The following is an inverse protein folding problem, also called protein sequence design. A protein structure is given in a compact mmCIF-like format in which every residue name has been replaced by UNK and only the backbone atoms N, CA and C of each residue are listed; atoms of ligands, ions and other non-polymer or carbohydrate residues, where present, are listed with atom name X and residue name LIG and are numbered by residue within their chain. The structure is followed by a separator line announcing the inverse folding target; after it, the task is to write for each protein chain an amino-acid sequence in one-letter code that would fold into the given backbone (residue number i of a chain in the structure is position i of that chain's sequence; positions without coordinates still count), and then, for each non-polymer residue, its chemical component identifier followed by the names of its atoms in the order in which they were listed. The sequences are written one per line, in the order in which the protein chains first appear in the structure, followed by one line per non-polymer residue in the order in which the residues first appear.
data_IF_230546745704
#
_entry.id   IF_230546745704
#
_cell.length_a   1.000
_cell.length_b   1.000
_cell.length_c   1.000
_cell.angle_alpha   90.00
_cell.angle_beta   90.00
_cell.angle_gamma   90.00
#
_symmetry.space_group_name_H-M   'P 1'
#
loop_
_entity.id
_entity.type
_entity.pdbx_description
1 polymer ?
2 branched ?
3 water ?
#
# COMPACT_ATOMS: atom_id res chain seq x y z
N UNK A 15 -19.24 13.75 3.32
CA UNK A 15 -19.00 12.31 3.38
C UNK A 15 -19.11 11.70 1.99
N UNK A 16 -18.23 10.75 1.70
CA UNK A 16 -18.18 10.21 0.35
C UNK A 16 -19.19 9.07 0.18
N UNK A 17 -19.59 8.87 -1.06
CA UNK A 17 -20.56 7.85 -1.45
C UNK A 17 -19.92 6.47 -1.63
N UNK A 18 -18.60 6.35 -1.54
CA UNK A 18 -17.92 5.07 -1.71
C UNK A 18 -18.25 4.42 -3.06
N UNK A 19 -18.36 5.22 -4.12
CA UNK A 19 -18.86 4.65 -5.36
C UNK A 19 -17.78 4.25 -6.37
N UNK A 20 -16.50 4.47 -6.10
CA UNK A 20 -15.43 3.91 -6.96
C UNK A 20 -14.70 2.81 -6.18
N UNK A 21 -15.35 1.65 -6.10
CA UNK A 21 -14.80 0.52 -5.37
C UNK A 21 -13.95 -0.33 -6.29
N UNK A 22 -12.71 -0.58 -5.90
CA UNK A 22 -11.78 -1.40 -6.68
C UNK A 22 -11.38 -2.54 -5.77
N UNK A 23 -12.09 -3.67 -5.87
CA UNK A 23 -11.94 -4.77 -4.93
C UNK A 23 -11.23 -5.95 -5.58
N UNK A 24 -10.14 -6.44 -4.97
CA UNK A 24 -9.43 -7.58 -5.55
C UNK A 24 -10.12 -8.92 -5.34
N UNK A 25 -11.00 -9.05 -4.35
CA UNK A 25 -11.63 -10.32 -4.02
C UNK A 25 -13.15 -10.20 -4.04
N UNK A 26 -13.81 -11.24 -4.55
CA UNK A 26 -15.27 -11.29 -4.47
C UNK A 26 -15.73 -12.04 -3.24
N UNK A 27 -14.87 -12.85 -2.64
CA UNK A 27 -15.20 -13.65 -1.47
C UNK A 27 -14.37 -13.15 -0.29
N UNK A 28 -13.74 -14.04 0.47
CA UNK A 28 -12.95 -13.60 1.61
C UNK A 28 -11.67 -12.91 1.13
N UNK A 29 -11.19 -11.97 1.92
CA UNK A 29 -9.99 -11.23 1.55
C UNK A 29 -8.76 -12.11 1.66
N UNK A 30 -8.00 -12.19 0.58
CA UNK A 30 -6.73 -12.86 0.57
C UNK A 30 -6.84 -14.28 0.08
N UNK A 31 -5.71 -14.91 -0.22
CA UNK A 31 -5.73 -16.33 -0.57
C UNK A 31 -6.02 -17.17 0.66
N UNK A 32 -6.39 -18.42 0.40
CA UNK A 32 -6.71 -19.33 1.49
C UNK A 32 -5.51 -20.17 1.90
N UNK A 33 -4.44 -20.16 1.11
CA UNK A 33 -3.30 -21.03 1.33
C UNK A 33 -2.25 -20.36 2.20
N UNK A 34 -1.35 -21.18 2.71
CA UNK A 34 -0.42 -20.78 3.75
C UNK A 34 0.84 -20.16 3.19
N UNK A 35 1.65 -19.64 4.12
CA UNK A 35 2.96 -19.15 3.75
C UNK A 35 3.81 -20.24 3.11
N UNK A 36 3.76 -21.47 3.63
CA UNK A 36 4.53 -22.56 3.04
C UNK A 36 4.12 -22.79 1.58
N UNK A 37 2.83 -22.64 1.27
CA UNK A 37 2.39 -22.78 -0.11
C UNK A 37 3.06 -21.73 -0.99
N UNK A 38 3.09 -20.49 -0.51
CA UNK A 38 3.72 -19.41 -1.25
C UNK A 38 5.20 -19.70 -1.47
N UNK A 39 5.88 -20.17 -0.43
CA UNK A 39 7.28 -20.52 -0.57
C UNK A 39 7.47 -21.57 -1.64
N UNK A 40 6.60 -22.57 -1.67
CA UNK A 40 6.81 -23.70 -2.56
C UNK A 40 6.46 -23.38 -4.00
N UNK A 41 5.69 -22.32 -4.24
CA UNK A 41 5.32 -21.96 -5.61
C UNK A 41 6.13 -20.81 -6.18
N UNK A 42 7.03 -20.22 -5.41
CA UNK A 42 7.70 -19.05 -5.98
C UNK A 42 8.83 -19.49 -6.92
N UNK A 43 9.27 -18.60 -7.79
CA UNK A 43 10.30 -18.98 -8.77
C UNK A 43 11.61 -19.40 -8.11
N UNK A 44 12.33 -20.28 -8.81
CA UNK A 44 13.56 -20.86 -8.26
C UNK A 44 14.58 -19.77 -7.93
N UNK A 45 14.54 -18.64 -8.65
CA UNK A 45 15.48 -17.55 -8.42
C UNK A 45 15.46 -17.02 -6.99
N UNK A 46 14.36 -17.21 -6.28
CA UNK A 46 14.20 -16.66 -4.95
C UNK A 46 14.39 -17.68 -3.84
N UNK A 47 14.76 -18.91 -4.20
CA UNK A 47 15.01 -19.92 -3.19
C UNK A 47 13.81 -20.15 -2.30
N UNK A 48 14.07 -20.22 -1.00
CA UNK A 48 13.05 -20.51 -0.01
C UNK A 48 12.62 -19.28 0.77
N UNK A 49 13.19 -18.11 0.50
CA UNK A 49 12.85 -16.90 1.25
C UNK A 49 11.87 -16.07 0.44
N UNK A 50 10.78 -15.68 1.07
CA UNK A 50 9.66 -15.06 0.39
C UNK A 50 9.53 -13.56 0.66
N UNK A 51 10.56 -12.93 1.22
CA UNK A 51 10.53 -11.49 1.40
C UNK A 51 11.92 -10.94 1.13
N UNK A 52 12.00 -9.63 0.96
CA UNK A 52 13.27 -8.94 0.79
C UNK A 52 13.48 -7.98 1.95
N UNK A 53 14.76 -7.72 2.23
CA UNK A 53 15.16 -6.80 3.28
C UNK A 53 16.13 -5.77 2.73
N UNK A 54 16.05 -4.55 3.28
CA UNK A 54 16.98 -3.49 2.91
C UNK A 54 17.21 -2.61 4.13
N UNK A 55 18.46 -2.34 4.44
CA UNK A 55 18.77 -1.38 5.51
C UNK A 55 18.23 0.00 5.14
N UNK A 56 17.47 0.61 6.04
CA UNK A 56 16.89 1.90 5.74
C UNK A 56 17.98 2.96 5.70
N UNK A 57 17.78 3.97 4.86
CA UNK A 57 18.66 5.12 4.90
C UNK A 57 18.50 5.80 6.26
N UNK A 58 19.55 6.49 6.68
CA UNK A 58 19.57 7.17 7.95
C UNK A 58 20.39 8.45 7.76
N UNK A 59 19.78 9.42 7.07
CA UNK A 59 20.41 10.72 6.82
C UNK A 59 19.90 11.69 7.87
N UNK A 60 20.71 11.92 8.91
CA UNK A 60 20.35 12.91 9.92
C UNK A 60 20.46 14.33 9.36
N UNK A 61 21.47 14.56 8.52
CA UNK A 61 21.69 15.88 7.92
C UNK A 61 20.99 15.92 6.56
N UNK A 62 19.66 15.90 6.63
CA UNK A 62 18.80 15.98 5.47
C UNK A 62 17.39 16.30 5.95
N UNK A 63 16.52 16.79 5.06
CA UNK A 63 15.11 16.98 5.44
C UNK A 63 14.46 15.64 5.72
N UNK A 64 13.29 15.72 6.37
CA UNK A 64 12.56 14.50 6.66
C UNK A 64 12.13 13.81 5.37
N UNK A 65 11.62 14.59 4.43
CA UNK A 65 11.11 14.01 3.19
C UNK A 65 11.23 15.02 2.07
N UNK A 66 11.08 14.52 0.85
CA UNK A 66 10.86 15.34 -0.33
C UNK A 66 9.59 14.84 -1.00
N UNK A 67 8.66 15.74 -1.29
CA UNK A 67 7.40 15.34 -1.91
C UNK A 67 7.29 16.02 -3.26
N UNK A 68 7.13 15.23 -4.31
CA UNK A 68 7.19 15.69 -5.68
C UNK A 68 5.88 15.39 -6.38
N UNK A 69 5.45 16.32 -7.22
CA UNK A 69 4.26 16.16 -8.05
C UNK A 69 4.68 15.74 -9.45
N UNK A 70 4.02 14.75 -10.01
CA UNK A 70 4.21 14.38 -11.41
C UNK A 70 2.89 14.50 -12.17
N UNK A 71 3.01 14.93 -13.42
CA UNK A 71 1.96 14.84 -14.42
C UNK A 71 2.62 14.22 -15.65
N UNK A 72 2.20 13.01 -16.00
CA UNK A 72 2.91 12.21 -16.98
C UNK A 72 1.96 11.64 -18.02
N UNK A 73 2.51 11.42 -19.22
CA UNK A 73 1.76 10.82 -20.33
C UNK A 73 2.02 9.32 -20.34
N UNK A 74 0.97 8.52 -20.22
CA UNK A 74 1.06 7.07 -20.21
C UNK A 74 0.40 6.56 -21.48
N UNK A 75 1.07 5.66 -22.19
CA UNK A 75 0.50 5.01 -23.35
C UNK A 75 0.27 3.55 -23.01
N UNK A 76 -0.97 3.10 -23.19
CA UNK A 76 -1.32 1.74 -22.82
C UNK A 76 -1.02 0.81 -24.00
N UNK A 77 -1.41 -0.47 -23.85
CA UNK A 77 -1.11 -1.46 -24.87
C UNK A 77 -1.79 -1.13 -26.19
N UNK A 78 -3.03 -0.65 -26.14
CA UNK A 78 -3.78 -0.32 -27.35
C UNK A 78 -3.26 0.95 -28.04
N UNK A 79 -2.18 1.57 -27.55
CA UNK A 79 -1.66 2.79 -28.11
C UNK A 79 -2.32 4.06 -27.64
N UNK A 80 -3.26 3.97 -26.70
CA UNK A 80 -4.02 5.13 -26.22
C UNK A 80 -3.19 5.92 -25.21
N UNK A 81 -3.14 7.24 -25.40
CA UNK A 81 -2.44 8.13 -24.48
C UNK A 81 -3.39 8.72 -23.45
N UNK A 82 -2.89 8.87 -22.23
CA UNK A 82 -3.65 9.48 -21.15
C UNK A 82 -2.69 10.21 -20.24
N UNK A 83 -3.11 11.37 -19.74
CA UNK A 83 -2.35 12.04 -18.69
C UNK A 83 -2.78 11.51 -17.33
N UNK A 84 -1.79 11.30 -16.47
CA UNK A 84 -2.02 10.88 -15.09
C UNK A 84 -1.28 11.84 -14.18
N UNK A 85 -1.82 12.06 -13.00
CA UNK A 85 -1.26 13.00 -12.04
C UNK A 85 -1.14 12.34 -10.67
N UNK A 86 -0.11 12.71 -9.93
CA UNK A 86 0.08 12.14 -8.62
C UNK A 86 1.31 12.68 -7.92
N UNK A 87 1.74 11.93 -6.91
CA UNK A 87 2.85 12.32 -6.07
C UNK A 87 3.80 11.16 -5.83
N UNK A 88 5.09 11.50 -5.74
CA UNK A 88 6.15 10.61 -5.31
C UNK A 88 6.80 11.26 -4.10
N UNK A 89 6.82 10.54 -2.98
CA UNK A 89 7.42 11.08 -1.76
C UNK A 89 8.62 10.22 -1.36
N UNK A 90 9.75 10.88 -1.08
CA UNK A 90 10.98 10.21 -0.69
C UNK A 90 11.28 10.52 0.76
N UNK A 91 11.50 9.48 1.56
CA UNK A 91 11.64 9.59 3.01
C UNK A 91 13.07 9.21 3.39
N UNK A 92 13.77 10.13 4.07
CA UNK A 92 15.21 9.99 4.25
C UNK A 92 15.61 9.20 5.49
N UNK A 93 14.76 9.14 6.52
CA UNK A 93 15.08 8.39 7.74
C UNK A 93 13.83 7.63 8.15
N UNK A 94 13.48 6.58 7.41
CA UNK A 94 12.18 5.92 7.63
C UNK A 94 11.99 5.38 9.02
N UNK A 95 13.05 4.87 9.67
CA UNK A 95 12.86 4.30 11.00
C UNK A 95 12.31 5.34 11.96
N UNK A 96 12.75 6.59 11.83
CA UNK A 96 12.32 7.62 12.74
C UNK A 96 11.01 8.26 12.33
N UNK A 97 10.71 8.34 11.03
CA UNK A 97 9.66 9.22 10.54
C UNK A 97 8.40 8.53 10.05
N UNK A 98 8.39 7.20 9.93
CA UNK A 98 7.26 6.49 9.34
C UNK A 98 6.45 5.81 10.44
N UNK A 99 5.13 6.02 10.41
CA UNK A 99 4.20 5.36 11.32
C UNK A 99 3.03 4.80 10.53
N UNK A 100 2.65 3.57 10.87
CA UNK A 100 1.38 3.00 10.45
C UNK A 100 0.35 3.35 11.52
N UNK A 101 -0.71 4.07 11.13
CA UNK A 101 -1.71 4.56 12.08
C UNK A 101 -3.02 3.82 11.90
N UNK A 102 -3.65 3.44 13.03
CA UNK A 102 -5.02 2.94 13.00
C UNK A 102 -5.98 4.07 12.66
N UNK A 103 -7.15 3.74 12.11
CA UNK A 103 -8.11 4.79 11.77
C UNK A 103 -8.57 5.53 13.02
N UNK A 104 -8.46 6.86 12.98
CA UNK A 104 -9.02 7.71 14.01
C UNK A 104 -8.14 7.86 15.24
N UNK A 105 -7.54 6.76 15.67
CA UNK A 105 -6.72 6.74 16.85
C UNK A 105 -6.46 5.31 17.26
N UNK A 106 -5.52 5.12 18.18
CA UNK A 106 -5.26 3.78 18.70
C UNK A 106 -6.55 3.14 19.16
N UNK A 107 -6.75 1.88 18.78
CA UNK A 107 -7.97 1.17 19.07
C UNK A 107 -9.02 1.23 17.98
N UNK A 108 -8.80 2.03 16.93
CA UNK A 108 -9.83 2.19 15.91
C UNK A 108 -10.20 0.89 15.20
N UNK A 109 -9.22 0.01 14.98
CA UNK A 109 -9.52 -1.24 14.30
C UNK A 109 -10.45 -2.13 15.11
N UNK A 110 -10.27 -2.15 16.43
CA UNK A 110 -11.12 -2.97 17.28
C UNK A 110 -12.58 -2.59 17.15
N UNK A 111 -12.89 -1.36 16.73
CA UNK A 111 -14.26 -0.88 16.64
C UNK A 111 -14.75 -0.80 15.21
N UNK A 112 -14.02 -1.37 14.26
CA UNK A 112 -14.40 -1.28 12.85
C UNK A 112 -14.62 0.17 12.42
N UNK A 113 -13.78 1.07 12.93
CA UNK A 113 -13.87 2.50 12.64
C UNK A 113 -13.21 2.85 11.31
N UNK A 114 -13.87 3.71 10.55
CA UNK A 114 -13.33 4.27 9.31
C UNK A 114 -13.23 5.79 9.46
N UNK A 115 -12.22 6.39 8.85
CA UNK A 115 -12.03 7.82 8.98
C UNK A 115 -11.21 8.33 7.80
N UNK A 116 -11.45 9.60 7.46
CA UNK A 116 -10.66 10.25 6.42
C UNK A 116 -9.18 10.21 6.76
N UNK A 117 -8.35 10.09 5.73
CA UNK A 117 -6.91 10.20 5.93
C UNK A 117 -6.58 11.49 6.66
N UNK A 118 -7.20 12.60 6.25
CA UNK A 118 -6.79 13.90 6.77
C UNK A 118 -7.07 14.00 8.27
N UNK A 119 -8.15 13.39 8.73
CA UNK A 119 -8.47 13.42 10.16
C UNK A 119 -7.48 12.58 10.95
N UNK A 120 -7.26 11.34 10.52
CA UNK A 120 -6.26 10.51 11.19
C UNK A 120 -4.89 11.17 11.14
N UNK A 121 -4.53 11.74 9.99
CA UNK A 121 -3.21 12.34 9.83
C UNK A 121 -2.98 13.47 10.82
N UNK A 122 -4.02 14.26 11.11
CA UNK A 122 -3.83 15.40 11.99
C UNK A 122 -3.54 14.98 13.42
N UNK A 123 -3.97 13.78 13.83
CA UNK A 123 -3.70 13.34 15.20
C UNK A 123 -2.21 13.20 15.46
N UNK A 124 -1.40 13.05 14.42
CA UNK A 124 0.04 12.91 14.56
C UNK A 124 0.81 13.97 13.79
N UNK A 125 0.14 15.02 13.30
CA UNK A 125 0.77 16.11 12.55
C UNK A 125 1.66 15.55 11.44
N UNK A 126 1.10 14.61 10.70
CA UNK A 126 1.82 14.02 9.58
C UNK A 126 2.13 15.10 8.56
N UNK A 127 3.39 15.15 8.13
CA UNK A 127 3.79 16.00 7.02
C UNK A 127 3.18 15.53 5.71
N UNK A 128 3.24 14.23 5.46
CA UNK A 128 2.59 13.60 4.32
C UNK A 128 1.87 12.40 4.85
N UNK A 129 0.64 12.17 4.39
CA UNK A 129 -0.07 10.96 4.74
C UNK A 129 -0.80 10.43 3.52
N UNK A 130 -0.86 9.11 3.40
CA UNK A 130 -1.68 8.46 2.41
C UNK A 130 -2.55 7.41 3.06
N UNK A 131 -3.61 7.03 2.36
CA UNK A 131 -4.36 5.89 2.81
C UNK A 131 -3.45 4.68 2.79
N UNK A 132 -3.84 3.66 3.57
CA UNK A 132 -2.97 2.54 3.81
C UNK A 132 -3.58 1.25 3.32
N UNK A 133 -3.97 0.41 4.27
CA UNK A 133 -4.34 -0.94 3.96
C UNK A 133 -5.78 -1.10 3.56
N UNK A 134 -6.11 -2.32 3.14
CA UNK A 134 -7.45 -2.69 2.74
C UNK A 134 -8.34 -2.87 3.97
N UNK A 135 -9.65 -2.78 3.74
CA UNK A 135 -10.62 -2.94 4.81
C UNK A 135 -11.91 -3.42 4.18
N UNK A 136 -12.77 -3.99 5.02
CA UNK A 136 -14.06 -4.48 4.57
C UNK A 136 -14.96 -3.27 4.34
N UNK A 137 -15.35 -3.05 3.07
CA UNK A 137 -16.06 -1.83 2.72
C UNK A 137 -17.51 -1.85 3.20
N UNK A 138 -18.00 -2.97 3.69
CA UNK A 138 -19.34 -3.02 4.28
C UNK A 138 -19.32 -2.86 5.80
N UNK A 139 -18.38 -3.51 6.49
CA UNK A 139 -18.38 -3.49 7.95
C UNK A 139 -17.34 -2.52 8.54
N UNK A 140 -16.32 -2.13 7.80
CA UNK A 140 -15.24 -1.33 8.33
C UNK A 140 -14.12 -2.14 8.95
N UNK A 141 -14.24 -3.46 8.96
CA UNK A 141 -13.22 -4.30 9.58
C UNK A 141 -11.86 -4.09 8.91
N UNK A 142 -10.82 -4.02 9.73
CA UNK A 142 -9.45 -3.94 9.24
C UNK A 142 -9.05 -5.29 8.67
N UNK A 143 -8.07 -5.27 7.76
CA UNK A 143 -7.63 -6.47 7.06
C UNK A 143 -6.12 -6.50 6.99
N UNK A 144 -5.57 -7.70 6.90
CA UNK A 144 -4.14 -7.85 6.87
C UNK A 144 -3.53 -7.81 8.26
N UNK A 145 -2.22 -7.71 8.28
CA UNK A 145 -1.46 -7.54 9.51
C UNK A 145 -1.23 -6.07 9.76
N UNK A 146 -1.27 -5.68 11.04
CA UNK A 146 -1.10 -4.27 11.40
C UNK A 146 -0.27 -4.22 12.66
N UNK A 147 0.87 -3.53 12.59
CA UNK A 147 1.67 -3.16 13.75
C UNK A 147 1.88 -1.67 13.67
N UNK A 148 1.55 -0.96 14.75
CA UNK A 148 1.55 0.50 14.79
C UNK A 148 2.45 0.93 15.94
N UNK A 149 3.57 1.57 15.62
CA UNK A 149 4.49 2.11 16.62
C UNK A 149 4.81 1.06 17.68
N UNK A 150 5.21 -0.13 17.21
CA UNK A 150 5.65 -1.20 18.08
C UNK A 150 4.55 -2.09 18.64
N UNK A 151 3.28 -1.73 18.43
CA UNK A 151 2.16 -2.42 19.07
C UNK A 151 1.44 -3.28 18.03
N UNK A 152 1.21 -4.54 18.39
CA UNK A 152 0.51 -5.45 17.51
C UNK A 152 -0.97 -5.11 17.55
N UNK A 153 -1.49 -4.65 16.42
CA UNK A 153 -2.89 -4.24 16.31
C UNK A 153 -3.74 -5.36 15.74
N UNK A 154 -3.26 -6.03 14.70
CA UNK A 154 -4.01 -7.11 14.08
C UNK A 154 -3.05 -8.15 13.56
N UNK A 155 -3.26 -9.38 13.99
CA UNK A 155 -2.57 -10.56 13.48
C UNK A 155 -3.55 -11.30 12.59
N UNK A 156 -3.31 -11.28 11.27
CA UNK A 156 -4.24 -11.91 10.34
C UNK A 156 -4.27 -13.42 10.48
N UNK A 157 -3.31 -14.00 11.20
CA UNK A 157 -3.16 -15.43 11.22
C UNK A 157 -2.45 -15.99 10.01
N UNK A 158 -1.56 -15.20 9.40
CA UNK A 158 -0.78 -15.67 8.28
C UNK A 158 -1.43 -15.56 6.92
N UNK A 159 -2.39 -14.66 6.74
CA UNK A 159 -2.95 -14.46 5.41
C UNK A 159 -1.86 -13.93 4.48
N UNK A 160 -1.74 -14.57 3.31
CA UNK A 160 -0.61 -14.33 2.42
C UNK A 160 -0.93 -13.26 1.40
N UNK A 161 -0.91 -12.02 1.85
CA UNK A 161 -0.88 -10.85 0.98
C UNK A 161 0.46 -10.16 1.12
N UNK A 162 0.76 -9.28 0.17
CA UNK A 162 2.00 -8.51 0.18
C UNK A 162 2.08 -7.63 1.43
N UNK A 163 3.27 -7.57 2.02
CA UNK A 163 3.50 -6.85 3.27
C UNK A 163 4.59 -5.80 3.11
N UNK A 164 4.48 -4.75 3.91
CA UNK A 164 5.54 -3.77 4.12
C UNK A 164 5.73 -3.56 5.62
N UNK A 165 6.96 -3.72 6.09
CA UNK A 165 7.25 -3.50 7.50
C UNK A 165 8.61 -2.85 7.71
N UNK A 166 8.78 -2.32 8.91
CA UNK A 166 10.04 -1.79 9.39
C UNK A 166 10.34 -2.47 10.71
N UNK A 167 11.56 -3.01 10.83
CA UNK A 167 12.01 -3.69 12.04
C UNK A 167 12.79 -2.72 12.93
N UNK A 168 12.92 -3.11 14.19
CA UNK A 168 13.48 -2.22 15.21
C UNK A 168 14.84 -1.68 14.80
N UNK A 169 15.63 -2.48 14.11
CA UNK A 169 16.98 -2.06 13.74
C UNK A 169 16.99 -1.26 12.44
N UNK A 170 15.83 -0.92 11.91
CA UNK A 170 15.74 -0.13 10.71
C UNK A 170 15.63 -0.93 9.43
N UNK A 171 15.57 -2.25 9.51
CA UNK A 171 15.43 -3.06 8.32
C UNK A 171 14.06 -2.82 7.69
N UNK A 172 14.05 -2.47 6.41
CA UNK A 172 12.82 -2.44 5.64
C UNK A 172 12.52 -3.83 5.11
N UNK A 173 11.27 -4.25 5.20
CA UNK A 173 10.87 -5.59 4.78
C UNK A 173 9.72 -5.46 3.80
N UNK A 174 9.84 -6.17 2.67
CA UNK A 174 8.81 -6.20 1.64
C UNK A 174 8.59 -7.63 1.20
N UNK A 175 7.33 -8.02 1.08
CA UNK A 175 6.98 -9.31 0.50
C UNK A 175 6.02 -10.12 1.35
N UNK A 176 6.22 -11.44 1.37
CA UNK A 176 5.31 -12.35 2.04
C UNK A 176 5.90 -12.81 3.37
N UNK A 177 5.08 -12.75 4.42
CA UNK A 177 5.52 -13.06 5.76
C UNK A 177 4.59 -14.08 6.41
N UNK A 178 5.18 -14.98 7.17
CA UNK A 178 4.40 -15.92 7.94
C UNK A 178 3.94 -15.27 9.24
N UNK A 179 3.01 -15.92 9.93
CA UNK A 179 2.62 -15.44 11.25
C UNK A 179 3.81 -15.45 12.20
N UNK A 180 4.64 -16.49 12.14
CA UNK A 180 5.82 -16.56 12.99
C UNK A 180 6.75 -15.38 12.71
N UNK A 181 6.88 -15.00 11.44
CA UNK A 181 7.69 -13.86 11.06
C UNK A 181 7.23 -12.58 11.79
N UNK A 182 5.93 -12.30 11.77
CA UNK A 182 5.46 -11.02 12.30
C UNK A 182 5.43 -11.03 13.82
N UNK A 183 5.39 -12.19 14.46
CA UNK A 183 5.40 -12.28 15.92
C UNK A 183 6.81 -12.32 16.50
N UNK A 184 7.83 -12.33 15.63
CA UNK A 184 9.21 -12.46 16.04
C UNK A 184 9.57 -11.41 17.09
N UNK A 185 10.17 -11.86 18.19
CA UNK A 185 10.58 -10.93 19.23
C UNK A 185 12.06 -10.57 19.16
N UNK A 186 12.81 -11.21 18.29
CA UNK A 186 14.14 -10.76 17.94
C UNK A 186 14.03 -9.75 16.80
N UNK A 187 14.58 -8.57 16.99
CA UNK A 187 14.51 -7.48 16.02
C UNK A 187 13.06 -7.30 15.58
N UNK A 188 12.16 -7.02 16.51
CA UNK A 188 10.73 -7.08 16.20
C UNK A 188 10.31 -6.00 15.23
N UNK A 189 9.19 -6.25 14.54
CA UNK A 189 8.62 -5.21 13.70
C UNK A 189 8.13 -4.05 14.56
N UNK A 190 8.43 -2.83 14.13
CA UNK A 190 7.86 -1.65 14.77
C UNK A 190 6.74 -1.03 13.93
N UNK A 191 6.73 -1.26 12.63
CA UNK A 191 5.60 -0.91 11.76
C UNK A 191 5.35 -2.07 10.82
N UNK A 192 4.09 -2.33 10.50
CA UNK A 192 3.72 -3.38 9.56
C UNK A 192 2.33 -3.10 9.01
N UNK A 193 2.18 -3.25 7.70
CA UNK A 193 0.92 -3.06 7.00
C UNK A 193 0.90 -4.02 5.82
N UNK A 194 -0.31 -4.42 5.39
CA UNK A 194 -0.48 -5.31 4.25
C UNK A 194 -1.18 -4.60 3.10
N UNK A 195 -0.76 -4.92 1.87
CA UNK A 195 -1.50 -4.53 0.68
C UNK A 195 -2.02 -5.72 -0.09
N UNK A 196 -2.12 -5.57 -1.40
CA UNK A 196 -2.53 -6.64 -2.30
C UNK A 196 -1.74 -6.41 -3.58
N UNK A 197 -0.82 -7.35 -3.86
CA UNK A 197 0.10 -7.41 -5.00
C UNK A 197 1.46 -6.83 -4.64
N UNK A 198 2.49 -7.64 -4.86
CA UNK A 198 3.89 -7.26 -4.74
C UNK A 198 4.33 -6.81 -6.13
N UNK A 199 4.49 -5.50 -6.31
CA UNK A 199 4.67 -4.92 -7.63
C UNK A 199 6.08 -5.17 -8.16
N UNK A 200 7.09 -4.92 -7.33
CA UNK A 200 8.48 -5.03 -7.71
C UNK A 200 9.21 -5.83 -6.67
N UNK A 201 10.02 -6.78 -7.13
CA UNK A 201 10.89 -7.59 -6.29
C UNK A 201 12.28 -7.54 -6.90
N UNK A 202 13.26 -7.05 -6.13
CA UNK A 202 14.64 -6.95 -6.58
C UNK A 202 14.75 -6.24 -7.94
N UNK A 203 13.91 -5.22 -8.12
CA UNK A 203 13.96 -4.38 -9.30
C UNK A 203 13.22 -4.90 -10.50
N UNK A 204 12.51 -6.02 -10.38
CA UNK A 204 11.78 -6.61 -11.49
C UNK A 204 10.30 -6.69 -11.17
N UNK A 205 9.48 -6.57 -12.21
CA UNK A 205 8.04 -6.65 -12.04
C UNK A 205 7.68 -8.04 -11.55
N UNK A 206 6.83 -8.11 -10.53
CA UNK A 206 6.53 -9.35 -9.82
C UNK A 206 5.03 -9.61 -9.77
N UNK A 207 4.29 -9.05 -10.71
CA UNK A 207 2.84 -9.08 -10.64
C UNK A 207 2.31 -10.46 -10.95
N UNK A 208 2.85 -11.12 -11.98
CA UNK A 208 2.35 -12.44 -12.29
C UNK A 208 2.63 -13.43 -11.16
N UNK A 209 3.79 -13.30 -10.52
CA UNK A 209 4.09 -14.11 -9.33
C UNK A 209 3.11 -13.77 -8.19
N UNK A 210 2.75 -12.50 -8.05
CA UNK A 210 1.81 -12.10 -7.01
C UNK A 210 0.44 -12.70 -7.23
N UNK A 211 0.00 -12.76 -8.48
CA UNK A 211 -1.31 -13.32 -8.76
C UNK A 211 -1.37 -14.75 -8.27
N UNK A 212 -0.30 -15.50 -8.48
CA UNK A 212 -0.25 -16.89 -8.03
C UNK A 212 -0.20 -16.98 -6.51
N UNK A 213 0.52 -16.07 -5.85
CA UNK A 213 0.68 -16.12 -4.41
C UNK A 213 -0.53 -15.61 -3.65
N UNK A 214 -1.25 -14.63 -4.21
CA UNK A 214 -2.22 -13.85 -3.44
C UNK A 214 -3.65 -14.11 -3.85
N UNK A 215 -3.89 -15.01 -4.76
CA UNK A 215 -5.24 -15.33 -5.19
C UNK A 215 -5.40 -16.84 -5.25
N UNK A 216 -6.53 -17.33 -4.76
CA UNK A 216 -6.86 -18.73 -4.93
C UNK A 216 -7.00 -19.08 -6.41
N UNK A 217 -6.54 -20.26 -6.79
CA UNK A 217 -6.57 -20.70 -8.18
C UNK A 217 -7.97 -21.26 -8.47
N UNK A 218 -8.92 -20.34 -8.51
CA UNK A 218 -10.33 -20.66 -8.71
C UNK A 218 -10.90 -19.64 -9.69
N UNK A 219 -12.23 -19.56 -9.76
CA UNK A 219 -12.88 -18.50 -10.53
C UNK A 219 -12.48 -17.11 -10.03
N UNK A 220 -11.96 -17.03 -8.80
CA UNK A 220 -11.52 -15.75 -8.22
C UNK A 220 -10.49 -15.06 -9.10
N UNK A 221 -9.70 -15.83 -9.88
CA UNK A 221 -8.60 -15.24 -10.62
C UNK A 221 -9.08 -14.26 -11.68
N UNK A 222 -10.28 -14.48 -12.24
CA UNK A 222 -10.79 -13.53 -13.22
C UNK A 222 -10.92 -12.12 -12.67
N UNK A 223 -11.64 -11.98 -11.55
CA UNK A 223 -11.77 -10.67 -10.92
C UNK A 223 -10.43 -10.15 -10.44
N UNK A 224 -9.55 -11.04 -9.97
CA UNK A 224 -8.25 -10.58 -9.49
C UNK A 224 -7.40 -10.05 -10.62
N UNK A 225 -7.41 -10.72 -11.77
CA UNK A 225 -6.65 -10.20 -12.91
C UNK A 225 -7.24 -8.90 -13.44
N UNK A 226 -8.57 -8.73 -13.37
CA UNK A 226 -9.16 -7.43 -13.70
C UNK A 226 -8.67 -6.35 -12.75
N UNK A 227 -8.66 -6.64 -11.44
CA UNK A 227 -8.11 -5.72 -10.45
C UNK A 227 -6.70 -5.28 -10.80
N UNK A 228 -5.91 -6.19 -11.36
CA UNK A 228 -4.54 -5.87 -11.77
C UNK A 228 -4.52 -5.05 -13.05
N UNK A 229 -5.35 -5.43 -14.04
CA UNK A 229 -5.28 -4.91 -15.42
C UNK A 229 -6.02 -3.61 -15.63
N UNK A 230 -7.03 -3.32 -14.82
CA UNK A 230 -7.86 -2.13 -15.03
C UNK A 230 -7.10 -0.88 -14.60
N UNK A 231 -7.34 0.25 -15.27
CA UNK A 231 -6.76 1.50 -14.75
C UNK A 231 -7.62 2.02 -13.61
N UNK A 232 -7.00 2.67 -12.62
CA UNK A 232 -7.71 3.27 -11.51
C UNK A 232 -6.77 4.21 -10.76
N UNK A 233 -7.29 4.82 -9.69
CA UNK A 233 -6.41 5.45 -8.73
C UNK A 233 -5.66 4.36 -8.00
N UNK A 234 -4.37 4.60 -7.71
CA UNK A 234 -3.54 3.60 -7.05
C UNK A 234 -2.63 4.28 -6.04
N UNK A 235 -2.20 3.52 -5.03
CA UNK A 235 -1.14 3.94 -4.13
C UNK A 235 -0.19 2.77 -3.89
N UNK A 236 1.06 3.09 -3.53
CA UNK A 236 2.07 2.05 -3.37
C UNK A 236 3.13 2.56 -2.42
N UNK A 237 3.89 1.61 -1.85
CA UNK A 237 5.04 1.94 -1.01
C UNK A 237 6.19 1.02 -1.39
N UNK A 238 7.39 1.58 -1.43
CA UNK A 238 8.57 0.85 -1.82
C UNK A 238 9.82 1.50 -1.27
N UNK A 239 10.98 1.06 -1.77
CA UNK A 239 12.24 1.65 -1.35
C UNK A 239 13.22 1.65 -2.50
N UNK A 240 14.20 2.55 -2.43
CA UNK A 240 15.24 2.62 -3.45
C UNK A 240 16.52 1.95 -2.95
N UNK A 241 17.58 2.02 -3.76
CA UNK A 241 18.80 1.29 -3.44
C UNK A 241 19.49 1.84 -2.20
N UNK A 242 19.31 3.12 -1.91
CA UNK A 242 19.91 3.71 -0.72
C UNK A 242 19.09 3.43 0.54
N UNK A 243 17.97 2.73 0.43
CA UNK A 243 17.12 2.52 1.57
C UNK A 243 16.17 3.65 1.90
N UNK A 244 15.97 4.59 0.99
CA UNK A 244 14.94 5.59 1.21
C UNK A 244 13.59 4.96 0.93
N UNK A 245 12.60 5.31 1.75
CA UNK A 245 11.24 4.86 1.51
C UNK A 245 10.58 5.76 0.47
N UNK A 246 9.84 5.14 -0.44
CA UNK A 246 9.19 5.83 -1.54
C UNK A 246 7.69 5.58 -1.40
N UNK A 247 6.92 6.66 -1.29
CA UNK A 247 5.45 6.59 -1.32
C UNK A 247 4.97 7.09 -2.66
N UNK A 248 4.00 6.38 -3.22
CA UNK A 248 3.48 6.68 -4.55
C UNK A 248 1.97 6.81 -4.51
N UNK A 249 1.44 7.79 -5.22
CA UNK A 249 0.01 7.99 -5.32
C UNK A 249 -0.28 8.44 -6.75
N UNK A 250 -1.35 7.93 -7.37
CA UNK A 250 -1.80 8.44 -8.67
C UNK A 250 -3.32 8.55 -8.63
N UNK A 251 -3.84 9.71 -9.01
CA UNK A 251 -5.29 9.89 -9.05
C UNK A 251 -5.85 9.10 -10.22
N UNK A 252 -7.12 8.72 -10.11
CA UNK A 252 -7.75 7.95 -11.16
C UNK A 252 -9.16 7.57 -10.80
N UNK A 253 -9.75 6.75 -11.66
CA UNK A 253 -11.12 6.28 -11.46
C UNK A 253 -11.26 5.00 -12.27
N UNK A 254 -11.81 3.96 -11.64
CA UNK A 254 -11.70 2.62 -12.19
C UNK A 254 -12.28 2.55 -13.60
N UNK A 255 -11.44 2.14 -14.54
CA UNK A 255 -11.73 1.92 -15.95
C UNK A 255 -11.87 3.22 -16.73
N UNK A 256 -11.56 4.38 -16.13
CA UNK A 256 -11.73 5.68 -16.79
C UNK A 256 -10.44 6.51 -16.75
N UNK A 257 -9.78 6.56 -15.59
CA UNK A 257 -8.58 7.38 -15.43
C UNK A 257 -7.61 6.65 -14.52
N UNK A 258 -6.33 6.99 -14.64
CA UNK A 258 -5.32 6.46 -13.74
C UNK A 258 -4.43 5.42 -14.38
N UNK A 259 -4.01 4.43 -13.60
CA UNK A 259 -3.01 3.47 -14.02
C UNK A 259 -3.41 2.08 -13.56
N UNK A 260 -3.02 1.07 -14.35
CA UNK A 260 -3.13 -0.30 -13.89
C UNK A 260 -1.81 -0.70 -13.22
N UNK A 261 -1.75 -1.91 -12.66
CA UNK A 261 -0.61 -2.23 -11.82
C UNK A 261 0.65 -2.46 -12.64
N UNK A 262 0.52 -2.94 -13.89
CA UNK A 262 1.66 -3.04 -14.78
C UNK A 262 2.31 -1.69 -14.98
N UNK A 263 1.48 -0.65 -15.14
CA UNK A 263 1.95 0.70 -15.40
C UNK A 263 2.59 1.29 -14.15
N UNK A 264 1.99 1.03 -12.98
CA UNK A 264 2.58 1.50 -11.74
C UNK A 264 3.95 0.88 -11.53
N UNK A 265 4.05 -0.45 -11.72
CA UNK A 265 5.32 -1.11 -11.50
C UNK A 265 6.40 -0.57 -12.44
N UNK A 266 6.05 -0.37 -13.71
CA UNK A 266 7.03 0.19 -14.65
C UNK A 266 7.41 1.61 -14.27
N UNK A 267 6.44 2.42 -13.84
CA UNK A 267 6.74 3.79 -13.43
C UNK A 267 7.71 3.81 -12.25
N UNK A 268 7.46 2.97 -11.25
CA UNK A 268 8.33 2.91 -10.08
C UNK A 268 9.68 2.33 -10.45
N UNK A 269 9.70 1.33 -11.32
CA UNK A 269 10.98 0.74 -11.72
C UNK A 269 11.87 1.79 -12.36
N UNK A 270 11.29 2.67 -13.18
CA UNK A 270 12.05 3.74 -13.83
C UNK A 270 12.49 4.82 -12.84
N UNK A 271 11.87 4.90 -11.67
CA UNK A 271 12.31 5.76 -10.59
C UNK A 271 13.32 5.06 -9.69
N UNK A 272 13.79 3.88 -10.09
CA UNK A 272 14.83 3.15 -9.37
C UNK A 272 14.32 2.58 -8.05
N UNK A 273 13.02 2.30 -7.96
CA UNK A 273 12.46 1.55 -6.85
C UNK A 273 12.79 0.07 -7.04
N UNK A 274 13.22 -0.58 -5.96
CA UNK A 274 13.69 -1.96 -6.03
C UNK A 274 12.66 -2.97 -5.51
N UNK A 275 11.95 -2.64 -4.44
CA UNK A 275 10.85 -3.47 -3.96
C UNK A 275 9.70 -2.53 -3.65
N UNK A 276 8.48 -2.97 -3.95
CA UNK A 276 7.30 -2.13 -3.76
C UNK A 276 6.07 -3.02 -3.72
N UNK A 277 5.09 -2.62 -2.88
CA UNK A 277 3.80 -3.28 -2.81
C UNK A 277 2.68 -2.26 -3.10
N UNK A 278 1.58 -2.79 -3.60
CA UNK A 278 0.38 -2.04 -3.89
C UNK A 278 -0.51 -1.92 -2.65
N UNK A 279 -0.86 -0.70 -2.28
CA UNK A 279 -1.80 -0.48 -1.19
C UNK A 279 -3.21 -0.24 -1.76
N UNK A 280 -4.12 0.30 -0.95
CA UNK A 280 -5.51 0.39 -1.40
C UNK A 280 -5.66 1.51 -2.43
N UNK A 281 -6.59 1.32 -3.36
CA UNK A 281 -6.77 2.25 -4.46
C UNK A 281 -8.22 2.57 -4.76
N UNK A 282 -8.53 2.91 -6.00
CA UNK A 282 -9.87 3.40 -6.28
C UNK A 282 -10.17 4.62 -5.45
N UNK A 283 -11.41 4.74 -5.02
CA UNK A 283 -11.83 5.88 -4.20
C UNK A 283 -11.11 5.99 -2.87
N UNK A 284 -10.42 4.94 -2.44
CA UNK A 284 -9.64 5.03 -1.20
C UNK A 284 -8.40 5.91 -1.37
N UNK A 285 -7.84 5.99 -2.57
CA UNK A 285 -6.56 6.65 -2.77
C UNK A 285 -6.65 8.14 -2.39
N UNK A 286 -5.77 8.55 -1.46
CA UNK A 286 -5.77 9.91 -0.93
C UNK A 286 -4.34 10.32 -0.64
N UNK A 287 -3.99 11.57 -0.96
CA UNK A 287 -2.71 12.16 -0.56
C UNK A 287 -2.98 13.43 0.22
N UNK A 288 -2.43 13.51 1.43
CA UNK A 288 -2.70 14.58 2.37
C UNK A 288 -1.38 15.24 2.75
N UNK A 289 -1.30 16.55 2.57
CA UNK A 289 -0.10 17.34 2.83
C UNK A 289 -0.35 18.24 4.04
N UNK A 290 0.42 18.03 5.11
CA UNK A 290 0.27 18.80 6.34
C UNK A 290 -1.18 18.88 6.80
N UNK A 291 -1.90 17.77 6.66
CA UNK A 291 -3.26 17.69 7.17
C UNK A 291 -4.34 18.15 6.22
N UNK A 292 -3.98 18.63 5.03
CA UNK A 292 -4.95 19.07 4.03
C UNK A 292 -4.99 18.09 2.87
N UNK A 293 -6.20 17.76 2.44
CA UNK A 293 -6.38 17.01 1.21
C UNK A 293 -5.68 17.71 0.06
N UNK A 294 -4.83 16.97 -0.66
CA UNK A 294 -4.03 17.57 -1.72
C UNK A 294 -4.06 16.73 -2.99
N UNK A 295 -5.09 15.91 -3.17
CA UNK A 295 -5.31 15.13 -4.37
C UNK A 295 -6.77 15.26 -4.80
N UNK A 296 -7.14 14.57 -5.87
CA UNK A 296 -8.48 14.63 -6.45
C UNK A 296 -9.12 13.26 -6.32
N UNK A 297 -9.89 13.01 -5.26
CA UNK A 297 -10.47 11.68 -5.05
C UNK A 297 -11.54 11.38 -6.07
N UNK A 298 -11.78 10.08 -6.27
CA UNK A 298 -12.71 9.65 -7.31
C UNK A 298 -14.14 9.43 -6.81
N UNK A 299 -14.37 9.16 -5.52
CA UNK A 299 -15.75 8.99 -5.06
C UNK A 299 -16.52 10.29 -5.19
N UNK A 300 -17.82 10.17 -5.43
CA UNK A 300 -18.68 11.33 -5.36
C UNK A 300 -19.12 11.58 -3.93
N UNK A 301 -19.31 12.85 -3.60
CA UNK A 301 -19.92 13.18 -2.32
C UNK A 301 -21.35 12.66 -2.31
N UNK A 302 -21.84 12.33 -1.12
CA UNK A 302 -23.22 11.89 -1.00
C UNK A 302 -24.21 12.85 -1.66
N UNK A 303 -24.06 14.17 -1.58
CA UNK A 303 -25.11 15.06 -2.08
C UNK A 303 -24.79 15.80 -3.37
N UNK A 304 -23.87 15.35 -4.22
CA UNK A 304 -23.50 16.23 -5.33
C UNK A 304 -22.70 15.51 -6.40
N UNK A 305 -22.45 16.25 -7.48
CA UNK A 305 -21.51 15.93 -8.55
C UNK A 305 -20.06 16.22 -8.14
N UNK A 306 -19.85 16.70 -6.93
CA UNK A 306 -18.52 16.95 -6.43
C UNK A 306 -17.87 15.64 -5.98
N UNK A 307 -16.55 15.68 -5.84
CA UNK A 307 -15.77 14.53 -5.39
C UNK A 307 -15.46 14.68 -3.90
N UNK A 308 -15.36 13.54 -3.21
CA UNK A 308 -15.12 13.54 -1.78
C UNK A 308 -14.12 12.46 -1.39
N UNK A 309 -13.24 12.77 -0.46
CA UNK A 309 -12.35 11.74 0.08
C UNK A 309 -13.15 10.68 0.84
N UNK A 310 -12.65 9.46 0.80
CA UNK A 310 -13.31 8.32 1.44
C UNK A 310 -12.83 8.15 2.89
N UNK A 311 -13.74 7.69 3.75
CA UNK A 311 -13.35 7.27 5.08
C UNK A 311 -12.73 5.88 4.95
N UNK A 312 -11.45 5.78 5.30
CA UNK A 312 -10.70 4.56 5.08
C UNK A 312 -10.22 3.98 6.42
N UNK A 313 -9.23 3.10 6.38
CA UNK A 313 -8.82 2.36 7.56
C UNK A 313 -7.44 2.87 8.02
N UNK A 314 -6.42 2.04 7.96
CA UNK A 314 -5.09 2.44 8.37
C UNK A 314 -4.54 3.50 7.42
N UNK A 315 -3.58 4.26 7.93
CA UNK A 315 -2.95 5.37 7.24
C UNK A 315 -1.44 5.20 7.34
N UNK A 316 -0.73 5.56 6.26
CA UNK A 316 0.72 5.64 6.27
C UNK A 316 1.11 7.10 6.46
N UNK A 317 1.83 7.39 7.54
CA UNK A 317 2.10 8.74 8.01
C UNK A 317 3.61 8.95 8.04
N UNK A 318 4.07 10.07 7.46
CA UNK A 318 5.44 10.52 7.58
C UNK A 318 5.43 11.75 8.46
N UNK A 319 6.18 11.72 9.56
CA UNK A 319 6.14 12.79 10.54
C UNK A 319 7.55 13.18 10.94
N UNK A 320 7.64 14.24 11.74
CA UNK A 320 8.94 14.68 12.22
C UNK A 320 9.50 13.66 13.22
N UNK A 321 10.80 13.44 13.15
CA UNK A 321 11.45 12.45 13.99
C UNK A 321 11.21 12.72 15.47
#
# INVERSE_FOLDING_TARGET
DRHHHHHHKLKDIRHSSDDDLLLPYTKSHGPSHSHRYVRDCQPVAHGTVTHETQAASKHSNSPVLESNIFISDITDDSGTHRWVSGHITEVHDPLRSVSVLEPGGPGGCAHNHRELVEVTAKTRKCLVAQNGGYFDTHTGQCLGNIISDGKLVRNSGGIQNAQFGIRKDGTLVFGYLSEDDILDQENPFVQLISGVVWLLRKGEIYINESIQAECDKTQETGNFRHFVDVISARTAVGHDKEGKLILFHVDGQTDVRGMNLWQVAKFLKDQNVMNAINLDGGGSATYVLNGSLASYPSDHCNPSKWRCPRAISTVLCIHER
#
